data_IF_510008080405
#
_entry.id   IF_510008080405
#
_cell.length_a   1.000
_cell.length_b   1.000
_cell.length_c   1.000
_cell.angle_alpha   90.00
_cell.angle_beta   90.00
_cell.angle_gamma   90.00
#
_symmetry.space_group_name_H-M   'P 1'
#
loop_
_entity.id
_entity.type
_entity.pdbx_description
1 polymer ?
#
# COMPACT_ATOMS: atom_id res chain seq x y z
N UNK A 1 -7.39 -9.90 -13.91
CA UNK A 1 -7.28 -8.71 -12.59
C UNK A 1 -6.23 -9.36 -12.21
N UNK A 2 -5.41 -8.35 -11.23
CA UNK A 2 -4.22 -9.03 -10.33
C UNK A 2 -4.27 -9.57 -9.32
N UNK A 3 -5.36 -9.87 -8.88
CA UNK A 3 -5.80 -10.59 -7.75
C UNK A 3 -7.11 -10.59 -7.83
N UNK A 4 -7.77 -11.81 -6.83
CA UNK A 4 -9.05 -11.97 -6.95
C UNK A 4 -10.29 -10.69 -6.29
N UNK A 5 -11.16 -10.25 -6.07
CA UNK A 5 -11.80 -9.19 -5.49
C UNK A 5 -11.39 -9.74 -3.90
N UNK A 6 -10.54 -8.11 -3.35
CA UNK A 6 -10.04 -8.31 -2.05
C UNK A 6 -11.07 -7.95 -0.69
N UNK A 7 -12.21 -8.74 -0.14
CA UNK A 7 -12.99 -8.56 0.53
C UNK A 7 -12.49 -8.48 2.30
N UNK A 8 -11.51 -8.52 2.73
CA UNK A 8 -10.69 -8.55 4.03
C UNK A 8 -10.41 -7.11 3.87
N UNK A 9 -10.53 -6.23 5.17
CA UNK A 9 -10.20 -4.67 5.11
C UNK A 9 -8.76 -4.91 5.17
N UNK A 10 -7.65 -5.91 5.85
CA UNK A 10 -6.35 -6.29 6.03
C UNK A 10 -5.74 -6.36 4.72
N UNK A 11 -6.51 -7.45 4.12
CA UNK A 11 -5.36 -7.52 2.79
C UNK A 11 -5.50 -6.83 2.19
N UNK A 12 -6.81 -5.97 1.84
CA UNK A 12 -7.18 -4.66 0.96
C UNK A 12 -6.29 -3.30 1.23
N UNK A 13 -6.00 -3.22 2.11
CA UNK A 13 -4.56 -2.54 2.80
C UNK A 13 -3.17 -2.75 2.40
N UNK A 14 -3.20 -4.26 2.72
CA UNK A 14 -1.90 -5.18 2.14
C UNK A 14 -1.40 -4.49 0.47
N UNK A 15 -2.70 -5.21 -0.73
CA UNK A 15 -3.06 -4.80 -1.75
C UNK A 15 -2.37 -3.64 -2.32
N UNK A 16 -3.02 -2.06 -0.90
CA UNK A 16 -2.43 -0.53 -1.43
C UNK A 16 -0.76 -0.69 -1.03
N UNK A 17 -0.86 -1.38 -0.08
CA UNK A 17 1.32 -1.52 0.43
C UNK A 17 1.89 -1.88 -1.15
N UNK A 18 1.09 -3.22 -1.76
CA UNK A 18 1.85 -4.09 -2.80
C UNK A 18 2.06 -2.62 -3.70
N UNK A 19 0.68 -2.03 -4.01
CA UNK A 19 1.05 -1.25 -4.91
C UNK A 19 1.66 0.29 -5.06
N UNK A 20 2.17 0.46 -3.62
CA UNK A 20 3.71 1.07 -3.64
C UNK A 20 4.69 0.77 -4.27
N UNK A 21 4.74 -0.49 -3.46
CA UNK A 21 6.18 -1.13 -3.91
C UNK A 21 6.37 -1.35 -5.90
N UNK A 22 5.16 -1.75 -6.12
CA UNK A 22 4.76 -2.12 -7.92
C UNK A 22 5.50 -0.40 -8.13
N UNK A 23 5.04 0.47 -7.97
CA UNK A 23 5.24 1.91 -7.96
C UNK A 23 6.52 2.17 -8.26
N UNK A 24 7.34 1.82 -7.24
CA UNK A 24 8.52 2.35 -6.74
C UNK A 24 9.19 1.68 -7.69
N UNK A 25 9.28 0.18 -7.75
CA UNK A 25 9.64 -1.07 -8.94
C UNK A 25 9.98 -0.93 -10.27
N UNK A 26 8.41 0.39 -11.24
CA UNK A 26 8.50 0.62 -12.23
C UNK A 26 9.32 1.77 -12.33
N UNK A 27 8.78 2.59 -10.72
CA UNK A 27 10.30 3.97 -11.38
C UNK A 27 11.23 3.57 -11.51
N UNK A 28 11.87 2.62 -10.90
CA UNK A 28 13.55 2.41 -10.89
C UNK A 28 13.47 1.69 -12.76
N UNK A 29 12.82 0.93 -13.24
CA UNK A 29 12.63 0.03 -14.52
C UNK A 29 12.67 1.44 -15.06
N UNK A 30 11.81 2.50 -14.99
CA UNK A 30 11.75 3.50 -16.14
C UNK A 30 13.22 4.55 -16.07
N UNK A 31 13.84 4.53 -15.00
CA UNK A 31 14.89 5.22 -14.68
C UNK A 31 16.27 3.68 -15.75
N UNK A 32 16.14 3.33 -15.16
CA UNK A 32 17.14 2.22 -16.33
C UNK A 32 17.40 2.20 -17.47
N UNK A 33 15.90 1.77 -17.98
CA UNK A 33 15.32 2.17 -19.06
C UNK A 33 15.77 3.83 -19.90
N UNK A 34 15.36 4.74 -19.16
CA UNK A 34 15.92 6.30 -19.75
C UNK A 34 14.27 6.56 -20.29
N UNK A 35 13.64 6.39 -19.52
CA UNK A 35 12.33 7.00 -19.95
C UNK A 35 11.62 7.63 -18.42
N UNK A 36 11.19 8.86 -18.90
CA UNK A 36 10.27 9.68 -18.22
C UNK A 36 9.34 9.19 -17.42
N UNK A 37 8.32 8.58 -18.03
CA UNK A 37 6.94 7.38 -18.09
C UNK A 37 6.79 6.27 -18.88
N UNK A 38 5.67 5.62 -18.14
CA UNK A 38 5.03 4.39 -18.99
C UNK A 38 4.79 4.45 -20.19
N UNK A 39 4.18 5.78 -20.98
CA UNK A 39 3.95 5.87 -22.23
C UNK A 39 4.93 6.08 -23.03
N UNK A 40 5.99 6.75 -22.91
CA UNK A 40 7.72 6.69 -23.70
C UNK A 40 7.96 5.36 -24.01
N UNK A 41 8.37 4.42 -22.84
CA UNK A 41 8.54 3.27 -22.46
C UNK A 41 7.57 2.73 -23.43
N UNK A 42 6.58 2.16 -22.95
CA UNK A 42 6.09 1.10 -23.68
C UNK A 42 5.58 1.74 -25.29
N UNK A 43 6.35 3.02 -25.68
CA UNK A 43 6.26 3.57 -27.22
C UNK A 43 7.61 2.63 -27.27
N UNK A 44 8.76 2.68 -27.31
CA UNK A 44 9.88 2.49 -27.39
C UNK A 44 9.92 0.77 -27.40
N UNK A 45 9.55 -0.15 -26.37
CA UNK A 45 8.74 -1.21 -26.53
C UNK A 45 8.01 -1.70 -27.28
N UNK A 46 7.09 -0.99 -28.25
CA UNK A 46 6.35 -1.33 -29.25
C UNK A 46 7.01 -1.50 -30.44
N UNK A 47 7.78 -0.24 -30.91
CA UNK A 47 9.02 -0.42 -31.67
C UNK A 47 10.18 -1.41 -31.61
N UNK A 48 10.50 -1.70 -30.86
CA UNK A 48 11.61 -2.60 -30.24
C UNK A 48 13.10 -1.92 -29.92
N UNK A 49 12.85 -0.85 -29.78
CA UNK A 49 14.21 -0.01 -29.08
C UNK A 49 14.56 -0.81 -28.20
N UNK A 50 14.04 -1.33 -26.99
CA UNK A 50 14.30 -1.86 -25.70
C UNK A 50 14.67 -3.35 -25.58
N UNK A 51 15.41 -4.31 -26.92
CA UNK A 51 15.25 -5.61 -27.01
C UNK A 51 16.73 -5.56 -27.60
N UNK A 52 17.65 -4.89 -28.14
CA UNK A 52 19.09 -5.05 -28.84
C UNK A 52 20.33 -4.67 -28.43
N UNK A 53 20.65 -3.58 -27.75
CA UNK A 53 21.92 -3.14 -27.79
C UNK A 53 23.09 -2.67 -26.46
N UNK A 54 22.94 -4.02 -25.34
CA UNK A 54 23.48 -3.69 -23.93
C UNK A 54 24.13 -5.25 -23.90
N UNK A 55 24.92 -5.54 -23.59
CA UNK A 55 25.70 -7.16 -22.95
C UNK A 55 24.41 -6.81 -21.11
N UNK A 56 23.30 -6.74 -21.31
CA UNK A 56 23.15 -7.66 -19.95
C UNK A 56 21.70 -8.46 -20.51
N UNK A 57 21.81 -9.58 -19.12
CA UNK A 57 20.31 -10.59 -19.24
C UNK A 57 19.57 -10.40 -19.25
N UNK A 58 19.18 -9.07 -19.06
CA UNK A 58 17.65 -8.38 -18.87
C UNK A 58 17.07 -8.04 -19.65
N UNK A 59 16.23 -9.03 -20.16
CA UNK A 59 14.57 -8.68 -20.60
C UNK A 59 13.80 -7.74 -20.10
N UNK A 60 13.70 -6.43 -21.07
CA UNK A 60 12.10 -5.86 -20.66
C UNK A 60 11.30 -5.93 -20.77
N UNK A 61 10.25 -6.22 -20.52
CA UNK A 61 8.72 -6.31 -20.90
C UNK A 61 8.20 -5.04 -20.89
N UNK A 62 7.38 -5.30 -21.81
CA UNK A 62 5.57 -3.98 -21.75
C UNK A 62 5.19 -4.12 -20.44
N UNK A 63 4.89 -2.73 -20.01
CA UNK A 63 3.94 -2.46 -18.50
C UNK A 63 2.84 -2.39 -18.83
N UNK A 64 1.70 -2.63 -18.13
CA UNK A 64 0.46 -2.70 -18.47
C UNK A 64 0.15 -1.56 -17.64
N UNK A 65 -0.85 -1.18 -17.78
CA UNK A 65 -1.74 -0.11 -16.70
C UNK A 65 -1.89 -0.48 -15.41
N UNK A 66 -2.37 0.00 -14.80
CA UNK A 66 -2.62 -0.63 -12.67
C UNK A 66 -3.99 0.16 -12.71
N UNK A 67 -4.93 -0.06 -12.97
CA UNK A 67 -6.36 0.54 -12.22
C UNK A 67 -6.80 -0.25 -10.84
N UNK A 68 -6.56 0.36 -9.60
CA UNK A 68 -6.98 0.12 -8.20
C UNK A 68 -8.15 1.11 -7.86
N UNK A 69 -9.49 0.12 -7.60
CA UNK A 69 -10.41 0.45 -6.95
C UNK A 69 -11.04 0.09 -5.99
N UNK A 70 -11.09 1.01 -5.18
CA UNK A 70 -11.72 1.10 -3.84
C UNK A 70 -13.26 1.43 -3.68
N UNK A 71 -13.83 0.13 -3.53
CA UNK A 71 -15.92 0.35 -3.70
C UNK A 71 -16.11 1.21 -2.20
N UNK A 72 -15.58 0.77 -0.97
CA UNK A 72 -15.83 1.61 0.28
C UNK A 72 -14.75 1.44 1.24
N UNK A 73 -13.82 3.29 0.96
CA UNK A 73 -12.86 3.75 1.72
C UNK A 73 -12.97 3.55 3.27
N UNK A 74 -14.24 3.55 3.80
CA UNK A 74 -14.66 4.02 5.13
C UNK A 74 -14.05 2.52 5.93
N UNK A 75 -14.41 1.70 5.23
CA UNK A 75 -14.42 0.29 5.83
C UNK A 75 -12.43 -0.20 5.75
N UNK A 76 -11.58 0.08 5.21
CA UNK A 76 -10.37 0.52 5.16
C UNK A 76 -9.79 1.51 6.46
N UNK A 77 -10.39 2.69 5.81
CA UNK A 77 -9.77 3.27 7.02
C UNK A 77 -10.41 2.66 8.96
N UNK A 78 -11.37 2.51 9.06
CA UNK A 78 -11.72 1.80 10.69
C UNK A 78 -10.57 0.59 10.88
N UNK A 79 -10.37 0.20 10.08
CA UNK A 79 -8.95 -0.79 10.19
C UNK A 79 -7.41 -0.69 10.45
N UNK A 80 -7.18 0.10 9.22
CA UNK A 80 -6.11 0.94 9.05
C UNK A 80 -5.80 2.28 8.57
N UNK A 81 -6.47 3.29 9.22
CA UNK A 81 -6.42 4.85 8.71
C UNK A 81 -5.35 5.12 8.24
N UNK A 82 -3.88 5.00 8.76
CA UNK A 82 -3.21 5.66 8.92
C UNK A 82 -2.21 5.36 7.55
N UNK A 83 -2.78 3.75 7.46
CA UNK A 83 -0.88 3.18 5.77
C UNK A 83 -2.28 2.92 4.84
N UNK A 84 -3.48 3.68 4.79
CA UNK A 84 -4.24 3.67 3.87
C UNK A 84 -4.38 4.73 3.30
N UNK A 85 -3.98 5.76 4.51
CA UNK A 85 -3.97 7.41 4.00
C UNK A 85 -2.21 7.64 3.49
N UNK A 86 -1.49 7.16 3.99
CA UNK A 86 -0.22 7.06 3.61
C UNK A 86 0.24 6.27 1.91
N UNK A 87 -0.46 5.32 1.96
CA UNK A 87 -0.37 4.46 0.36
C UNK A 87 -0.83 5.32 -0.60
N UNK A 88 -2.18 5.92 -0.04
CA UNK A 88 -3.17 6.83 -0.84
C UNK A 88 -2.20 7.96 -1.76
N UNK A 89 -1.59 8.86 -0.80
CA UNK A 89 -0.68 9.80 -0.92
C UNK A 89 -0.23 9.69 -1.76
N UNK A 90 0.56 8.45 -1.43
CA UNK A 90 1.89 8.31 -2.35
C UNK A 90 1.45 7.66 -3.49
N UNK A 91 0.82 6.61 -3.76
CA UNK A 91 0.25 6.47 -5.03
C UNK A 91 -0.01 7.84 -5.81
N UNK A 92 -0.98 8.55 -5.29
CA UNK A 92 -1.84 9.76 -6.18
C UNK A 92 -0.51 11.11 -6.37
N UNK A 93 0.55 11.31 -5.63
CA UNK A 93 1.77 11.87 -5.85
C UNK A 93 2.95 11.48 -6.70
N UNK A 94 2.88 10.28 -7.14
CA UNK A 94 4.06 9.66 -8.03
C UNK A 94 3.17 8.72 -9.13
N UNK A 95 2.64 7.75 -8.89
CA UNK A 95 1.82 7.05 -9.85
C UNK A 95 1.57 7.29 -11.57
N UNK A 96 1.88 8.64 -11.50
CA UNK A 96 0.75 8.98 -12.69
C UNK A 96 2.06 8.91 -13.72
N UNK A 97 3.33 8.93 -13.66
CA UNK A 97 4.20 8.27 -14.64
C UNK A 97 4.60 7.19 -15.04
N UNK A 98 4.17 6.16 -13.70
CA UNK A 98 4.26 5.05 -13.88
C UNK A 98 3.06 3.82 -14.81
N UNK A 99 1.96 4.64 -14.85
CA UNK A 99 0.50 4.34 -14.86
C UNK A 99 -0.08 3.54 -13.86
N UNK A 100 0.10 3.94 -13.08
CA UNK A 100 -1.06 3.96 -11.89
C UNK A 100 -2.05 4.64 -11.28
N UNK A 101 -3.16 3.79 -11.56
CA UNK A 101 -4.00 4.76 -10.92
C UNK A 101 -5.38 4.47 -10.32
N UNK A 102 -6.37 5.14 -9.27
CA UNK A 102 -6.49 4.51 -8.36
C UNK A 102 -8.12 5.53 -8.19
N UNK A 103 -9.19 4.81 -7.93
CA UNK A 103 -10.47 4.92 -8.17
C UNK A 103 -10.95 4.99 -6.39
N UNK A 104 -11.41 5.64 -5.94
CA UNK A 104 -11.82 5.39 -4.17
C UNK A 104 -13.12 6.16 -4.22
N UNK A 105 -14.10 5.11 -3.91
CA UNK A 105 -15.70 5.55 -3.59
C UNK A 105 -15.65 5.74 -2.25
N UNK A 106 -16.72 6.06 -1.67
CA UNK A 106 -17.58 5.48 0.10
C UNK A 106 -19.30 6.07 -0.32
N UNK A 107 -19.88 5.95 0.71
CA UNK A 107 -20.95 5.99 1.14
C UNK A 107 -21.23 6.68 2.11
N UNK A 108 -20.09 7.08 2.67
CA UNK A 108 -20.18 7.74 3.67
C UNK A 108 -19.10 9.05 4.16
N UNK A 109 -18.97 10.06 3.48
CA UNK A 109 -18.84 11.52 3.08
C UNK A 109 -18.34 12.42 4.34
N UNK A 110 -17.60 11.95 5.07
CA UNK A 110 -17.22 11.93 6.44
C UNK A 110 -16.13 12.69 6.49
N UNK A 111 -15.69 13.61 7.26
CA UNK A 111 -14.06 14.16 7.28
C UNK A 111 -13.27 13.36 7.89
N UNK A 112 -13.70 12.22 8.94
CA UNK A 112 -12.68 11.07 9.14
C UNK A 112 -12.42 9.85 7.93
N UNK A 113 -13.27 9.90 6.78
CA UNK A 113 -12.83 9.38 6.08
C UNK A 113 -12.32 10.18 4.81
N UNK A 114 -13.37 11.00 4.30
CA UNK A 114 -12.45 11.79 3.36
C UNK A 114 -11.77 12.70 4.06
N UNK A 115 -10.27 12.80 4.54
CA UNK A 115 -9.73 13.44 5.19
C UNK A 115 -9.29 14.47 4.47
N UNK A 116 -8.73 15.30 5.28
CA UNK A 116 -7.72 16.68 4.10
C UNK A 116 -6.46 16.55 3.44
N UNK A 117 -5.72 15.23 3.48
CA UNK A 117 -4.74 14.35 3.34
C UNK A 117 -5.32 13.91 1.81
N UNK A 118 -6.45 13.04 1.85
CA UNK A 118 -6.88 12.46 0.76
C UNK A 118 -6.90 13.35 -0.22
N UNK A 119 -7.98 14.19 0.45
CA UNK A 119 -8.26 15.89 -0.66
C UNK A 119 -7.42 16.08 -1.08
N UNK A 120 -6.00 16.53 -0.41
CA UNK A 120 -5.27 16.95 -0.95
C UNK A 120 -4.17 16.57 -2.17
N UNK A 121 -4.44 15.46 -2.53
CA UNK A 121 -3.77 14.37 -3.25
C UNK A 121 -4.87 13.99 -4.48
N UNK A 122 -6.23 14.16 -4.10
CA UNK A 122 -6.99 13.66 -5.12
C UNK A 122 -7.90 14.55 -5.53
N UNK A 123 -7.04 15.21 -6.88
CA UNK A 123 -8.31 16.93 -7.31
C UNK A 123 -9.39 16.46 -7.87
N UNK A 124 -9.20 15.64 -8.98
CA UNK A 124 -10.64 15.37 -9.19
C UNK A 124 -11.43 14.64 -8.45
N UNK A 125 -12.59 14.89 -8.72
CA UNK A 125 -13.85 14.21 -7.60
C UNK A 125 -14.92 14.38 -8.22
N UNK A 126 -16.21 13.12 -7.96
CA UNK A 126 -17.07 12.98 -8.23
C UNK A 126 -18.00 12.98 -6.85
N UNK A 127 -19.37 13.54 -7.21
CA UNK A 127 -20.44 13.82 -5.92
C UNK A 127 -21.78 13.14 -6.66
N UNK A 128 -22.56 11.77 -6.41
CA UNK A 128 -24.14 11.64 -6.38
C UNK A 128 -24.52 12.28 -5.41
N UNK A 129 -25.92 12.36 -5.57
CA UNK A 129 -27.08 12.67 -4.38
C UNK A 129 -26.24 12.48 -3.02
N UNK A 130 -26.19 13.50 -2.16
CA UNK A 130 -26.37 13.30 -0.91
C UNK A 130 -27.13 13.82 -0.38
N UNK A 131 -26.86 13.63 1.25
CA UNK A 131 -28.61 13.87 2.00
C UNK A 131 -27.79 15.44 2.64
N UNK A 132 -27.05 16.16 2.66
CA UNK A 132 -26.91 17.55 3.30
C UNK A 132 -25.83 17.92 2.59
N UNK A 133 -25.95 19.57 2.60
CA UNK A 133 -24.79 20.07 2.15
C UNK A 133 -23.30 20.12 3.12
N UNK A 134 -23.38 19.58 3.63
CA UNK A 134 -22.20 19.39 5.09
C UNK A 134 -21.59 18.24 4.13
N UNK A 135 -22.08 17.05 3.82
CA UNK A 135 -21.87 16.09 3.09
C UNK A 135 -21.40 16.52 1.32
N UNK A 136 -21.97 17.39 0.69
CA UNK A 136 -21.30 18.21 -0.56
C UNK A 136 -20.43 18.63 -0.39
N UNK A 137 -20.28 19.54 0.47
CA UNK A 137 -18.58 19.91 1.08
C UNK A 137 -17.67 18.88 1.39
N UNK A 138 -17.80 18.42 2.38
CA UNK A 138 -16.68 16.97 1.99
C UNK A 138 -16.35 16.35 1.01
N UNK A 139 -17.04 16.18 0.35
CA UNK A 139 -16.38 15.68 -1.15
C UNK A 139 -15.92 16.87 -2.19
N UNK A 140 -16.52 17.39 -2.28
CA UNK A 140 -16.30 18.79 -3.03
C UNK A 140 -15.55 20.10 -2.93
N UNK A 141 -15.76 19.97 -1.51
CA UNK A 141 -15.34 21.26 -1.04
C UNK A 141 -16.21 22.37 -1.29
N UNK A 142 -17.46 22.45 -1.49
CA UNK A 142 -18.64 23.04 -2.29
C UNK A 142 -19.90 22.76 -2.09
N UNK A 143 -21.13 23.58 -2.25
CA UNK A 143 -22.34 23.17 -2.34
C UNK A 143 -22.85 22.35 -3.93
N UNK A 144 -23.87 21.73 -3.53
CA UNK A 144 -24.55 21.36 -4.94
C UNK A 144 -24.97 19.43 -5.05
N UNK A 145 -24.36 18.94 -4.46
CA UNK A 145 -24.14 17.30 -4.49
C UNK A 145 -25.91 17.39 -3.52
N UNK A 146 -26.19 18.26 -2.71
CA UNK A 146 -27.23 17.86 -1.80
C UNK A 146 -28.62 18.11 -2.53
N UNK A 147 -28.46 18.98 -3.61
CA UNK A 147 -29.20 19.07 -4.65
C UNK A 147 -29.90 18.58 -5.97
N UNK A 148 -28.63 17.00 -5.78
CA UNK A 148 -28.92 16.18 -6.99
C UNK A 148 -30.43 15.86 -7.09
N UNK A 149 -30.65 14.67 -8.40
CA UNK A 149 -32.10 14.10 -8.07
C UNK A 149 -31.77 12.87 -7.51
N UNK A 150 -30.79 11.86 -7.44
CA UNK A 150 -30.31 10.67 -7.46
C UNK A 150 -30.27 10.32 -9.01
N UNK A 151 -30.53 8.52 -9.06
CA UNK A 151 -30.73 7.56 -10.10
C UNK A 151 -29.38 7.74 -10.91
N UNK A 152 -28.41 8.21 -10.94
CA UNK A 152 -27.26 8.79 -11.39
C UNK A 152 -26.62 9.82 -11.94
N UNK A 153 -27.63 11.33 -11.82
CA UNK A 153 -27.19 12.77 -11.20
C UNK A 153 -25.96 12.95 -10.72
N UNK A 154 -25.15 13.15 -10.87
CA UNK A 154 -23.65 13.77 -10.61
C UNK A 154 -23.53 15.01 -10.86
N UNK A 155 -22.75 15.50 -9.67
CA UNK A 155 -21.97 16.85 -9.96
C UNK A 155 -20.24 16.03 -10.14
N UNK A 156 -19.73 16.47 -11.79
CA UNK A 156 -17.79 16.05 -11.42
C UNK A 156 -17.51 17.76 -11.39
N UNK A 157 -16.45 17.13 -10.79
CA UNK A 157 -15.51 18.17 -10.24
C UNK A 157 -13.73 18.00 -10.71
N UNK A 158 -13.94 18.31 -12.20
CA UNK A 158 -12.14 17.97 -12.69
C UNK A 158 -10.83 18.61 -11.85
N UNK A 159 -9.95 17.83 -12.06
CA UNK A 159 -8.47 18.02 -11.20
C UNK A 159 -8.36 19.86 -11.64
N UNK A 160 -8.63 20.38 -12.59
CA UNK A 160 -8.38 21.33 -13.26
C UNK A 160 -8.90 22.54 -13.40
N UNK A 161 -9.65 22.37 -12.67
CA UNK A 161 -10.83 23.69 -12.49
C UNK A 161 -11.65 23.53 -10.86
N UNK A 162 -11.94 24.71 -10.31
CA UNK A 162 -12.44 24.44 -9.25
C UNK A 162 -14.09 24.67 -9.79
N UNK A 163 -14.59 24.67 -11.12
CA UNK A 163 -16.04 24.40 -11.12
C UNK A 163 -16.62 23.07 -11.16
N UNK A 164 -17.29 22.70 -11.19
CA UNK A 164 -18.11 21.61 -11.03
C UNK A 164 -19.14 21.34 -11.84
N UNK A 165 -19.29 20.31 -12.94
CA UNK A 165 -20.21 20.23 -13.67
C UNK A 165 -20.98 18.88 -13.77
N UNK A 166 -22.48 19.89 -14.03
CA UNK A 166 -23.58 18.24 -13.21
C UNK A 166 -23.29 17.39 -14.54
N UNK A 167 -23.54 16.11 -14.59
CA UNK A 167 -23.61 14.84 -15.54
C UNK A 167 -24.71 14.05 -15.32
N UNK A 168 -25.05 13.24 -16.25
CA UNK A 168 -26.17 12.55 -16.14
C UNK A 168 -25.52 10.80 -16.41
N UNK A 169 -24.50 10.48 -15.39
CA UNK A 169 -24.53 9.01 -15.50
C UNK A 169 -25.20 7.54 -16.37
N UNK A 170 -24.80 7.12 -17.43
CA UNK A 170 -25.06 6.18 -17.65
C UNK A 170 -25.65 5.44 -16.88
N UNK A 171 -26.89 4.62 -17.38
CA UNK A 171 -27.31 3.10 -16.16
C UNK A 171 -27.02 2.12 -16.99
N UNK A 172 -26.28 0.79 -16.52
CA UNK A 172 -25.70 -0.33 -16.86
C UNK A 172 -26.78 -1.26 -15.91
N UNK A 173 -27.39 -2.08 -16.17
CA UNK A 173 -27.97 -3.28 -15.26
C UNK A 173 -27.14 -4.57 -14.83
N UNK A 174 -27.03 -5.40 -13.95
CA UNK A 174 -26.61 -6.39 -14.02
C UNK A 174 -26.27 -7.25 -14.61
N UNK A 175 -27.31 -7.90 -15.55
CA UNK A 175 -27.54 -8.55 -16.49
C UNK A 175 -26.14 -8.20 -17.79
N UNK A 176 -25.91 -6.68 -18.61
CA UNK A 176 -25.23 -6.26 -18.98
C UNK A 176 -23.74 -6.58 -18.75
N UNK A 177 -23.44 -6.13 -17.11
CA UNK A 177 -22.22 -6.49 -16.56
C UNK A 177 -21.77 -8.34 -16.78
N UNK A 178 -23.35 -8.68 -16.08
CA UNK A 178 -22.75 -9.86 -16.81
C UNK A 178 -22.18 -10.59 -18.00
N UNK A 179 -22.78 -9.80 -18.74
CA UNK A 179 -22.78 -10.34 -20.62
C UNK A 179 -21.57 -10.05 -20.98
N UNK A 180 -20.90 -8.60 -20.09
CA UNK A 180 -19.31 -8.10 -20.69
C UNK A 180 -18.26 -9.05 -19.82
N UNK A 181 -18.60 -9.56 -18.36
CA UNK A 181 -17.38 -10.23 -17.67
C UNK A 181 -17.36 -11.72 -18.49
N UNK A 182 -18.56 -12.18 -18.98
CA UNK A 182 -18.80 -13.42 -19.73
C UNK A 182 -17.68 -13.52 -20.85
N UNK A 183 -18.22 -12.36 -21.67
CA UNK A 183 -17.16 -12.30 -23.38
C UNK A 183 -16.12 -11.92 -23.06
N UNK A 184 -15.53 -11.46 -21.91
CA UNK A 184 -13.67 -11.12 -21.15
C UNK A 184 -13.82 -12.73 -20.65
N UNK A 185 -14.14 -13.46 -19.99
CA UNK A 185 -13.44 -14.72 -19.37
C UNK A 185 -13.59 -16.02 -20.56
N UNK A 186 -14.42 -15.45 -21.64
CA UNK A 186 -14.30 -16.36 -23.31
C UNK A 186 -12.75 -16.31 -23.80
N UNK A 187 -12.26 -15.18 -23.53
CA UNK A 187 -11.38 -14.74 -24.10
C UNK A 187 -9.85 -15.20 -23.86
N UNK A 188 -9.93 -14.78 -22.68
CA UNK A 188 -9.36 -15.59 -21.02
C UNK A 188 -9.40 -16.20 -20.36
N UNK A 189 -9.29 -17.49 -20.26
CA UNK A 189 -10.20 -18.80 -19.78
C UNK A 189 -8.94 -18.65 -18.25
N UNK A 190 -7.74 -18.99 -18.15
CA UNK A 190 -7.08 -18.76 -17.44
C UNK A 190 -6.80 -17.46 -16.49
N UNK A 191 -6.91 -17.37 -15.62
CA UNK A 191 -6.66 -16.14 -15.09
C UNK A 191 -5.34 -15.85 -14.11
N UNK A 192 -4.30 -15.43 -14.78
CA UNK A 192 -3.18 -15.32 -13.94
C UNK A 192 -3.10 -14.23 -12.97
N UNK A 193 -3.42 -14.42 -11.45
CA UNK A 193 -2.78 -13.68 -10.40
C UNK A 193 -1.60 -12.99 -10.05
N UNK A 194 -1.21 -11.97 -9.54
CA UNK A 194 -0.01 -11.61 -9.53
C UNK A 194 0.50 -11.94 -7.34
N UNK A 195 1.35 -13.21 -7.52
CA UNK A 195 1.58 -13.30 -5.94
C UNK A 195 1.96 -12.44 -5.27
N UNK A 196 1.49 -12.05 -4.13
CA UNK A 196 1.65 -11.68 -2.67
C UNK A 196 1.02 -9.93 -2.69
N UNK A 197 0.34 -9.85 -3.91
CA UNK A 197 -0.31 -8.43 -3.88
C UNK A 197 -1.62 -8.25 -2.81
N UNK A 198 -2.40 -9.64 -2.04
CA UNK A 198 -3.19 -9.91 -1.04
C UNK A 198 -2.32 -10.16 0.24
N UNK A 199 -1.08 -10.28 0.29
CA UNK A 199 -0.03 -10.75 1.37
C UNK A 199 0.26 -12.05 1.60
N UNK A 200 -0.36 -13.10 1.00
CA UNK A 200 0.23 -14.66 1.28
C UNK A 200 1.37 -14.88 0.40
N UNK A 201 2.30 -15.21 1.49
CA UNK A 201 3.29 -15.69 1.70
C UNK A 201 3.04 -17.36 1.55
N UNK A 202 3.46 -17.66 0.35
CA UNK A 202 3.90 -19.69 0.33
C UNK A 202 4.49 -19.88 1.76
N UNK A 203 3.87 -20.75 2.49
CA UNK A 203 4.57 -21.07 3.41
C UNK A 203 5.96 -21.18 4.35
N UNK A 204 6.09 -20.44 5.48
CA UNK A 204 6.81 -20.08 5.94
C UNK A 204 7.53 -19.27 7.57
N UNK A 205 7.08 -19.43 8.11
CA UNK A 205 7.27 -18.33 9.50
C UNK A 205 6.53 -17.12 9.07
N UNK A 206 6.17 -16.27 10.27
CA UNK A 206 4.91 -15.01 10.22
C UNK A 206 6.12 -13.75 10.40
N UNK A 207 5.67 -12.72 9.67
CA UNK A 207 6.60 -11.02 9.87
C UNK A 207 5.32 -10.37 9.18
N UNK A 208 4.93 -9.97 10.10
CA UNK A 208 3.77 -8.94 9.17
C UNK A 208 4.29 -7.94 8.48
N UNK A 209 4.07 -7.88 7.30
CA UNK A 209 4.06 -6.57 6.21
C UNK A 209 4.16 -5.16 6.66
N UNK A 210 3.78 -5.00 7.90
CA UNK A 210 2.44 -3.44 8.38
C UNK A 210 4.15 -2.98 9.10
N UNK A 211 4.96 -3.03 8.83
CA UNK A 211 6.10 -1.93 10.10
C UNK A 211 6.44 -0.42 9.14
N UNK A 212 5.38 0.34 9.59
CA UNK A 212 6.11 1.69 8.89
C UNK A 212 6.88 2.73 9.23
N UNK A 213 8.19 2.67 8.52
CA UNK A 213 8.86 3.86 7.99
C UNK A 213 10.48 3.73 8.08
N UNK A 214 10.79 4.06 6.86
CA UNK A 214 12.08 4.71 6.24
C UNK A 214 13.04 4.03 7.35
N UNK A 215 13.55 3.04 7.12
CA UNK A 215 14.50 2.36 7.91
C UNK A 215 15.28 0.79 8.14
N UNK A 216 15.05 0.47 7.21
CA UNK A 216 14.81 -1.31 6.68
C UNK A 216 16.48 -1.44 7.15
N UNK A 217 17.74 -0.31 6.87
CA UNK A 217 19.08 -0.44 7.11
C UNK A 217 18.81 -0.40 9.06
N UNK A 218 18.92 0.87 9.23
CA UNK A 218 18.81 0.95 10.54
C UNK A 218 17.87 0.67 12.01
N UNK A 219 16.44 0.13 11.45
CA UNK A 219 16.46 -1.11 11.85
C UNK A 219 16.98 -2.46 12.06
N UNK A 220 17.19 -2.54 11.14
CA UNK A 220 17.92 -4.16 11.33
C UNK A 220 19.35 -3.92 11.92
N UNK A 221 19.85 -2.65 11.62
CA UNK A 221 21.41 -2.51 12.57
C UNK A 221 21.44 -2.23 13.96
N UNK A 222 19.99 -1.79 14.56
CA UNK A 222 19.66 -1.51 15.86
C UNK A 222 19.12 -2.73 16.21
N UNK A 223 18.90 -3.78 15.60
CA UNK A 223 18.08 -4.97 16.34
C UNK A 223 19.35 -6.18 16.19
N UNK A 224 20.39 -6.00 15.35
CA UNK A 224 22.04 -6.12 15.30
C UNK A 224 22.49 -5.73 17.10
N UNK A 225 22.46 -4.46 17.22
CA UNK A 225 23.02 -3.91 18.44
C UNK A 225 22.58 -4.80 19.75
N UNK A 226 21.05 -4.78 19.30
CA UNK A 226 20.26 -5.35 20.18
C UNK A 226 20.47 -6.46 20.92
N UNK A 227 20.07 -6.59 19.98
CA UNK A 227 20.87 -9.08 19.58
C UNK A 227 22.26 -8.87 20.46
N UNK A 228 23.27 -8.26 20.01
CA UNK A 228 24.53 -8.44 20.45
C UNK A 228 24.96 -7.77 22.11
N UNK A 229 24.33 -6.49 22.54
CA UNK A 229 23.95 -6.24 23.62
C UNK A 229 22.66 -7.14 24.62
N UNK A 230 21.85 -7.59 24.46
CA UNK A 230 21.59 -8.68 25.39
C UNK A 230 22.03 -9.85 25.86
N UNK A 231 22.99 -10.76 24.29
CA UNK A 231 23.44 -11.65 24.72
C UNK A 231 24.97 -11.96 25.08
N UNK A 232 25.24 -10.35 25.41
CA UNK A 232 26.73 -10.78 25.36
C UNK A 232 26.01 -9.97 27.46
N UNK A 233 25.38 -8.79 27.53
CA UNK A 233 24.97 -8.83 28.90
C UNK A 233 24.34 -9.82 29.77
N UNK A 234 23.51 -10.74 29.26
CA UNK A 234 22.43 -11.76 29.56
C UNK A 234 21.15 -10.74 30.32
N UNK A 235 20.99 -9.97 29.92
CA UNK A 235 20.01 -8.72 30.30
C UNK A 235 18.61 -8.59 29.13
N UNK A 236 18.05 -9.40 29.19
CA UNK A 236 16.57 -9.22 28.29
C UNK A 236 15.54 -7.66 28.64
N UNK A 237 16.11 -6.56 29.24
CA UNK A 237 15.17 -5.42 29.97
C UNK A 237 15.21 -4.29 28.79
N UNK A 238 13.70 -3.91 28.21
CA UNK A 238 13.55 -2.94 27.48
C UNK A 238 14.06 -1.39 27.87
N UNK A 239 13.93 -1.55 29.46
CA UNK A 239 14.64 -0.48 29.83
C UNK A 239 16.45 -0.06 29.35
N UNK A 240 16.51 -1.42 29.49
CA UNK A 240 17.97 -1.25 29.41
C UNK A 240 18.43 -0.92 27.74
N UNK A 241 17.98 -1.74 26.70
CA UNK A 241 17.23 -1.24 25.30
C UNK A 241 17.54 0.58 25.39
N UNK A 242 16.28 0.68 25.65
CA UNK A 242 16.10 2.20 25.43
C UNK A 242 17.44 2.69 25.82
N UNK A 243 18.12 2.85 27.42
CA UNK A 243 19.21 3.58 27.36
C UNK A 243 20.29 3.13 26.93
N UNK A 244 20.59 2.63 26.11
CA UNK A 244 22.23 1.86 25.89
C UNK A 244 22.18 2.24 24.08
N UNK A 245 20.86 1.90 23.53
CA UNK A 245 20.72 2.26 22.19
C UNK A 245 20.21 3.75 21.70
N UNK A 246 19.50 4.56 23.19
CA UNK A 246 19.36 5.64 22.89
C UNK A 246 17.84 5.92 22.41
N UNK A 247 16.84 4.90 22.07
CA UNK A 247 15.87 4.80 21.49
C UNK A 247 14.56 4.87 22.76
N UNK A 248 13.77 5.55 21.84
CA UNK A 248 11.85 5.54 22.55
C UNK A 248 12.06 4.12 23.11
N UNK A 249 10.83 4.13 24.30
CA UNK A 249 10.35 3.11 24.84
C UNK A 249 9.58 2.20 23.92
N UNK A 250 8.59 2.95 22.91
CA UNK A 250 7.94 1.92 22.39
C UNK A 250 8.65 1.02 21.43
N UNK A 251 9.87 1.94 20.58
CA UNK A 251 10.42 1.16 19.91
C UNK A 251 11.52 -0.24 20.37
N UNK A 252 11.93 0.47 21.67
CA UNK A 252 12.83 -0.91 22.54
C UNK A 252 11.92 -1.92 23.18
N UNK A 253 10.65 -1.36 22.90
CA UNK A 253 9.61 -2.62 23.26
C UNK A 253 9.19 -3.69 22.11
N UNK A 254 9.24 -2.91 20.96
CA UNK A 254 9.03 -3.54 19.96
C UNK A 254 10.61 -4.54 19.02
N UNK A 255 11.70 -4.15 19.40
CA UNK A 255 12.94 -4.79 19.46
C UNK A 255 12.78 -5.93 20.58
N UNK A 256 12.49 -5.88 21.56
CA UNK A 256 12.12 -6.84 22.07
C UNK A 256 11.31 -8.32 22.11
N UNK A 257 10.06 -7.73 21.39
CA UNK A 257 9.08 -8.12 20.67
C UNK A 257 9.73 -9.12 19.91
N UNK A 258 10.37 -8.58 18.81
CA UNK A 258 11.40 -8.97 17.66
C UNK A 258 12.28 -9.45 18.75
N UNK A 259 13.05 -10.09 19.54
CA UNK A 259 14.27 -10.83 19.84
C UNK A 259 13.46 -12.25 20.43
N UNK A 260 12.46 -11.81 21.27
CA UNK A 260 11.53 -12.94 21.43
C UNK A 260 10.67 -14.03 20.37
N UNK A 261 10.40 -13.44 19.37
CA UNK A 261 9.87 -14.07 18.30
C UNK A 261 11.12 -14.64 17.25
N UNK A 262 12.70 -14.29 17.82
CA UNK A 262 13.50 -15.02 17.12
C UNK A 262 14.43 -16.45 17.72
N UNK A 263 13.92 -16.24 19.26
CA UNK A 263 13.88 -16.98 20.25
C UNK A 263 15.16 -16.77 20.77
N UNK A 264 15.48 -15.31 20.89
CA UNK A 264 16.67 -14.77 21.52
C UNK A 264 16.58 -14.41 23.08
N UNK A 265 15.43 -14.37 23.46
CA UNK A 265 14.77 -14.08 24.69
C UNK A 265 13.76 -15.27 25.00
N UNK A 266 13.07 -15.20 26.27
CA UNK A 266 12.32 -15.81 26.42
C UNK A 266 11.00 -14.96 26.57
N UNK A 267 10.12 -15.70 26.79
CA UNK A 267 8.30 -14.82 26.97
C UNK A 267 8.43 -13.91 28.39
N UNK A 268 7.66 -12.56 27.93
CA UNK A 268 7.12 -11.94 29.09
C UNK A 268 7.03 -12.00 29.88
N UNK A 269 7.92 -12.02 31.66
CA UNK A 269 7.72 -12.68 32.80
C UNK A 269 7.17 -11.06 33.57
N UNK A 270 6.12 -10.60 33.11
CA UNK A 270 5.49 -9.54 34.01
C UNK A 270 6.45 -7.63 33.28
N UNK A 271 6.99 -7.29 34.70
CA UNK A 271 8.29 -6.36 34.94
C UNK A 271 9.59 -6.82 34.96
N UNK A 272 9.66 -7.89 35.13
CA UNK A 272 11.35 -8.72 35.29
C UNK A 272 11.87 -8.53 33.88
N UNK A 273 12.77 -8.74 34.05
CA UNK A 273 13.89 -8.75 32.64
C UNK A 273 13.57 -10.14 31.91
N UNK A 274 13.61 -10.48 30.77
CA UNK A 274 13.59 -11.87 29.91
C UNK A 274 14.86 -12.36 29.88
N UNK A 275 14.28 -13.63 30.20
CA UNK A 275 15.67 -14.96 30.34
C UNK A 275 16.21 -14.50 28.83
N UNK A 276 17.51 -14.79 28.49
CA UNK A 276 18.23 -14.49 27.28
C UNK A 276 18.56 -16.25 26.80
N UNK A 277 18.06 -16.48 25.99
CA UNK A 277 17.55 -18.13 25.97
C UNK A 277 19.12 -18.28 24.63
N UNK A 278 19.19 -17.31 23.96
CA UNK A 278 20.37 -17.53 23.13
C UNK A 278 21.90 -17.05 23.90
N UNK A 279 23.42 -18.37 23.51
CA UNK A 279 24.59 -18.39 23.91
C UNK A 279 25.08 -17.28 23.09
N UNK A 280 26.76 -16.87 23.24
CA UNK A 280 27.56 -16.03 23.08
C UNK A 280 28.30 -16.96 21.54
N UNK A 281 28.04 -18.35 21.28
CA UNK A 281 28.75 -19.37 20.50
C UNK A 281 27.43 -19.23 19.75
N UNK A 282 26.16 -18.99 19.60
CA UNK A 282 25.38 -19.41 19.00
C UNK A 282 24.93 -18.11 17.97
N UNK A 283 24.99 -16.79 18.72
CA UNK A 283 25.04 -15.66 17.86
C UNK A 283 26.43 -15.36 16.90
N UNK A 284 27.47 -15.89 17.06
CA UNK A 284 28.70 -15.50 16.44
C UNK A 284 28.52 -17.19 14.80
N UNK A 285 27.92 -18.00 15.33
CA UNK A 285 27.33 -18.62 14.74
C UNK A 285 25.97 -18.17 13.23
N UNK A 286 25.40 -17.38 13.58
CA UNK A 286 24.16 -16.87 13.03
C UNK A 286 25.13 -15.44 12.14
N UNK A 287 25.80 -14.82 12.80
CA UNK A 287 26.49 -13.78 12.32
C UNK A 287 27.42 -14.05 11.45
N UNK A 288 27.88 -15.41 10.83
CA UNK A 288 28.46 -15.82 9.76
C UNK A 288 27.89 -16.19 8.87
N UNK A 289 26.47 -16.81 8.98
CA UNK A 289 25.41 -17.23 7.87
C UNK A 289 24.89 -15.94 7.21
N UNK A 290 25.23 -15.20 8.01
CA UNK A 290 23.70 -14.01 7.40
C UNK A 290 24.61 -12.91 6.41
#
# INVERSE_FOLDING_TARGET
>A
MLTPPVTNPKKAANALGWAVKEMERRYDLLVEAGFRDIVGYNAAYDRGDLSEEQNTDQSFDRIPYILIVVDELNDLMMVAARDVEDCITRIAQKARAVGIHLIVATQRPSVNVITGVIKANIPARMAFAVSSLTDSRVILDQPGAEKLIGKGDMLLLPGNTSVSQRIQSAWVDEAEVRKVVGHWRRQAPEVVYVSGVDGEKSGGSGADLFGGTTGDSDDDELLRQAMDLVVRTRQGSTSMLQRKLKIGFARAGRIMDLLESRGIVGPSDGSKPREVLMTLEELEQLQQAS
#
